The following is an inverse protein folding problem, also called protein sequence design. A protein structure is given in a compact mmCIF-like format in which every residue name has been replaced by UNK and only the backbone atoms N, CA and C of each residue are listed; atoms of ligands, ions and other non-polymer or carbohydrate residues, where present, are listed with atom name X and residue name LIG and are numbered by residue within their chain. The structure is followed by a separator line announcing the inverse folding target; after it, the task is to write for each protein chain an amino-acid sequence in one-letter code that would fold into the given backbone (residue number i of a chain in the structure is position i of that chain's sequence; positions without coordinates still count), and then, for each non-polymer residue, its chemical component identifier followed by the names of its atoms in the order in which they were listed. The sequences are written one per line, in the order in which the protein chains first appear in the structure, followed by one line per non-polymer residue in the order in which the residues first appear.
data_IF_344368121078
#
_entry.id   IF_344368121078
#
_cell.length_a   1.000
_cell.length_b   1.000
_cell.length_c   1.000
_cell.angle_alpha   90.00
_cell.angle_beta   90.00
_cell.angle_gamma   90.00
#
_symmetry.space_group_name_H-M   'P 1'
#
loop_
_entity.id
_entity.type
_entity.pdbx_description
1 polymer ?
#
# COMPACT_ATOMS: atom_id res chain seq x y z
N UNK A 1 7.42 -0.84 6.45
CA UNK A 1 8.62 -0.02 6.79
C UNK A 1 9.93 -1.00 5.89
N UNK A 2 10.12 -1.14 4.78
CA UNK A 2 11.39 -1.70 4.29
C UNK A 2 12.68 -0.91 4.59
N UNK A 3 13.59 -0.90 5.89
CA UNK A 3 14.60 -0.42 6.10
C UNK A 3 16.00 -2.00 6.15
N UNK A 4 15.83 -2.29 4.65
CA UNK A 4 16.78 -3.77 4.49
C UNK A 4 18.00 -3.02 3.60
N UNK A 5 19.13 -2.75 4.57
CA UNK A 5 20.26 -2.24 4.32
C UNK A 5 20.81 -3.73 3.48
N UNK A 6 21.16 -3.80 2.36
CA UNK A 6 22.67 -4.32 1.89
C UNK A 6 23.00 -4.02 0.00
N UNK A 7 23.82 -3.68 0.00
CA UNK A 7 24.46 -3.40 -1.45
C UNK A 7 25.44 -4.11 -1.85
N UNK A 8 25.37 -4.71 -3.17
CA UNK A 8 26.16 -5.16 -3.62
C UNK A 8 26.65 -4.96 -4.89
N UNK A 9 27.87 -4.52 -5.43
CA UNK A 9 28.12 -4.13 -6.93
C UNK A 9 28.11 -4.39 -7.89
N UNK A 10 27.90 -3.35 -8.92
CA UNK A 10 28.51 -3.77 -10.18
C UNK A 10 28.91 -2.34 -11.25
N UNK A 11 30.04 -1.80 -10.86
CA UNK A 11 30.37 -0.77 -12.50
C UNK A 11 29.72 -1.08 -13.55
N UNK A 12 29.75 -0.48 -14.59
CA UNK A 12 29.59 0.07 -15.79
C UNK A 12 29.45 0.89 -16.51
N UNK A 13 30.93 1.74 -16.85
CA UNK A 13 30.99 3.38 -17.56
C UNK A 13 29.83 3.01 -18.76
N UNK A 14 29.29 3.88 -19.40
CA UNK A 14 29.23 4.47 -20.77
C UNK A 14 28.80 5.43 -21.09
N UNK A 15 29.62 6.77 -22.39
CA UNK A 15 29.28 7.56 -22.55
C UNK A 15 28.17 7.66 -23.18
N UNK A 16 27.37 8.87 -22.98
CA UNK A 16 26.28 9.31 -23.70
C UNK A 16 27.13 10.10 -24.59
N UNK A 17 26.31 10.42 -25.82
CA UNK A 17 26.76 11.61 -26.92
C UNK A 17 25.59 12.38 -26.85
N UNK A 18 26.01 13.60 -27.25
CA UNK A 18 25.08 15.06 -27.12
C UNK A 18 24.20 14.84 -28.53
N UNK A 19 22.95 15.30 -28.58
CA UNK A 19 22.23 15.42 -30.11
C UNK A 19 21.36 16.38 -29.94
N UNK A 20 21.00 17.40 -30.96
CA UNK A 20 20.85 19.11 -31.07
C UNK A 20 19.45 18.86 -31.48
N UNK A 21 19.46 20.19 -30.55
CA UNK A 21 18.77 21.09 -31.59
C UNK A 21 16.85 21.37 -32.14
N UNK A 22 16.01 22.02 -31.31
CA UNK A 22 14.91 22.67 -32.19
C UNK A 22 13.60 22.34 -32.09
N UNK A 23 12.70 22.31 -31.91
CA UNK A 23 11.04 22.02 -32.08
C UNK A 23 10.65 23.43 -31.54
N UNK A 24 9.83 23.92 -32.24
CA UNK A 24 9.09 25.10 -32.50
C UNK A 24 7.71 25.13 -31.72
N UNK A 25 7.29 25.75 -30.85
CA UNK A 25 6.21 25.91 -29.80
C UNK A 25 4.72 26.31 -30.83
N UNK A 26 3.79 25.18 -30.71
CA UNK A 26 2.68 25.38 -30.67
C UNK A 26 1.95 26.11 -29.94
N UNK A 27 1.16 26.92 -30.43
CA UNK A 27 -0.14 27.91 -29.96
C UNK A 27 -0.54 27.74 -28.58
N UNK A 28 -0.74 28.13 -27.67
CA UNK A 28 -1.13 28.19 -26.11
C UNK A 28 -2.16 28.76 -26.67
N UNK A 29 -3.07 27.64 -26.33
CA UNK A 29 -4.79 28.02 -26.22
C UNK A 29 -5.00 27.96 -24.48
N UNK A 30 -5.72 28.72 -23.44
CA UNK A 30 -6.31 28.68 -22.60
C UNK A 30 -5.99 28.21 -21.12
N UNK A 31 -5.04 29.26 -20.74
CA UNK A 31 -4.13 29.43 -19.38
C UNK A 31 -5.27 29.79 -18.39
N UNK A 32 -5.95 28.88 -17.56
CA UNK A 32 -6.49 29.04 -16.38
C UNK A 32 -5.43 29.86 -15.42
N UNK A 33 -5.06 31.04 -16.19
CA UNK A 33 -4.57 31.43 -14.76
C UNK A 33 -5.08 32.01 -13.19
N UNK A 34 -5.37 31.20 -12.35
CA UNK A 34 -5.60 31.05 -11.01
C UNK A 34 -4.18 31.71 -10.88
N UNK A 35 -3.77 32.73 -10.47
CA UNK A 35 -2.54 33.35 -9.82
C UNK A 35 -2.81 33.43 -8.09
N UNK A 36 -3.15 31.85 -7.75
CA UNK A 36 -3.13 31.88 -6.32
C UNK A 36 -1.74 31.90 -5.97
N UNK A 37 -1.45 32.53 -4.77
CA UNK A 37 0.15 32.11 -3.67
C UNK A 37 -0.39 31.09 -3.18
N UNK A 38 0.55 30.19 -3.60
CA UNK A 38 0.53 28.83 -3.14
C UNK A 38 1.46 28.64 -2.16
N UNK A 39 1.20 28.41 -0.59
CA UNK A 39 2.04 28.78 0.29
C UNK A 39 2.84 27.32 0.12
N UNK A 40 4.37 27.09 -0.47
CA UNK A 40 4.73 26.22 -0.21
C UNK A 40 5.64 25.78 0.87
N UNK A 41 5.13 26.20 2.20
CA UNK A 41 5.69 26.13 3.43
C UNK A 41 4.93 24.87 4.34
N UNK A 42 5.23 24.13 5.06
CA UNK A 42 4.59 23.39 5.92
C UNK A 42 3.77 23.75 6.83
N UNK A 43 2.67 22.93 7.04
CA UNK A 43 1.67 23.54 8.15
C UNK A 43 1.31 22.27 8.69
N UNK A 44 1.43 22.70 9.95
CA UNK A 44 0.78 21.61 10.74
C UNK A 44 -0.56 20.73 10.48
N UNK A 45 -1.19 19.80 10.93
CA UNK A 45 -2.29 19.04 10.52
C UNK A 45 -3.27 19.46 11.83
N UNK A 46 -4.26 19.83 11.26
CA UNK A 46 -5.45 19.99 12.39
C UNK A 46 -5.16 18.81 13.52
N UNK A 47 -5.53 19.50 14.86
CA UNK A 47 -5.74 18.71 15.54
C UNK A 47 -6.63 17.39 15.74
N UNK A 48 -6.25 16.20 16.28
CA UNK A 48 -7.71 15.55 16.41
C UNK A 48 -6.89 13.96 17.50
N UNK A 49 -8.06 12.82 17.86
CA UNK A 49 -7.17 12.30 18.20
C UNK A 49 -6.26 11.29 17.78
N UNK A 50 -6.26 11.13 16.66
CA UNK A 50 -5.05 10.11 15.98
C UNK A 50 -3.64 10.74 16.59
N UNK A 51 -3.67 12.10 15.93
CA UNK A 51 -2.02 12.67 15.88
C UNK A 51 -1.68 13.42 17.87
N UNK A 52 -2.93 12.93 18.79
CA UNK A 52 -2.53 13.15 19.69
C UNK A 52 -1.92 12.12 20.48
N UNK A 53 -0.70 12.30 21.11
CA UNK A 53 0.22 11.00 21.85
C UNK A 53 -0.37 11.03 22.66
N UNK A 54 -1.38 11.96 23.81
CA UNK A 54 -1.88 11.33 24.92
C UNK A 54 -3.13 10.51 24.73
N UNK A 55 -3.45 10.63 23.74
CA UNK A 55 -4.80 9.67 22.93
C UNK A 55 -4.66 8.48 22.63
N UNK A 56 -3.24 8.51 22.17
CA UNK A 56 -2.87 7.39 21.65
C UNK A 56 -1.93 6.15 22.78
N UNK A 57 -1.81 7.22 23.53
CA UNK A 57 -0.79 6.30 24.99
C UNK A 57 -2.30 5.54 26.11
N UNK A 58 -3.66 6.99 26.26
CA UNK A 58 -4.12 6.65 27.17
C UNK A 58 -5.89 6.55 27.03
N UNK A 59 -6.02 6.75 25.39
CA UNK A 59 -7.25 6.49 24.59
C UNK A 59 -7.85 5.08 25.09
N UNK A 60 -8.93 4.77 24.41
CA UNK A 60 -10.06 3.52 24.18
C UNK A 60 -9.95 3.78 22.87
N UNK A 61 -10.39 1.97 22.43
CA UNK A 61 -11.31 2.31 21.29
C UNK A 61 -9.74 2.23 20.01
N UNK A 62 -10.04 2.66 18.97
CA UNK A 62 -9.60 2.45 17.68
C UNK A 62 -10.25 3.53 17.19
N UNK A 63 -10.58 5.22 16.88
CA UNK A 63 -10.90 6.04 16.46
C UNK A 63 -12.03 5.34 15.38
N UNK A 64 -12.45 4.76 15.07
CA UNK A 64 -13.67 4.63 14.41
C UNK A 64 -12.86 3.58 13.54
N UNK A 65 -11.84 3.28 13.36
CA UNK A 65 -11.04 2.58 12.30
C UNK A 65 -11.84 1.22 12.62
N UNK A 66 -11.73 0.01 11.03
CA UNK A 66 -12.12 -1.13 11.55
C UNK A 66 -11.13 -1.86 10.93
N UNK A 67 -10.88 -3.33 12.00
CA UNK A 67 -9.43 -3.72 11.71
C UNK A 67 -9.85 -5.20 11.38
N UNK A 68 -11.37 -5.78 11.74
CA UNK A 68 -12.25 -6.77 12.09
C UNK A 68 -13.02 -7.40 10.78
N UNK A 69 -12.98 -6.48 9.58
CA UNK A 69 -14.30 -7.14 8.49
C UNK A 69 -13.82 -6.81 7.71
N UNK A 70 -14.37 -7.31 5.90
CA UNK A 70 -14.06 -6.77 5.04
C UNK A 70 -15.58 -5.72 4.39
N UNK A 71 -16.53 -5.93 5.50
CA UNK A 71 -17.93 -5.63 5.30
C UNK A 71 -17.94 -4.58 5.90
N UNK A 72 -18.31 -3.50 5.61
CA UNK A 72 -18.48 -2.35 6.52
C UNK A 72 -19.59 -1.19 5.63
N UNK A 73 -20.46 -0.37 6.44
CA UNK A 73 -20.84 0.47 5.79
C UNK A 73 -20.05 1.61 5.17
N UNK A 74 -20.50 2.15 3.74
CA UNK A 74 -19.67 2.47 2.88
C UNK A 74 -18.85 4.21 3.49
N UNK A 75 -19.84 5.07 4.49
CA UNK A 75 -19.26 6.10 4.45
C UNK A 75 -18.77 6.44 6.45
N UNK A 76 -18.73 5.01 6.45
CA UNK A 76 -18.71 5.31 7.93
C UNK A 76 -17.76 5.41 9.11
N UNK A 77 -16.72 4.67 8.22
CA UNK A 77 -15.05 4.83 9.00
C UNK A 77 -13.95 4.30 8.05
N UNK A 78 -12.68 4.22 8.54
CA UNK A 78 -11.57 3.91 7.49
C UNK A 78 -11.61 2.55 8.01
N UNK A 79 -11.59 1.41 7.02
CA UNK A 79 -11.67 -0.04 7.03
C UNK A 79 -10.51 -0.40 6.26
N UNK A 80 -9.79 -1.53 7.61
CA UNK A 80 -8.45 -1.52 7.46
C UNK A 80 -8.14 -3.19 6.38
N UNK A 81 -9.26 -3.88 6.75
CA UNK A 81 -9.70 -4.96 5.84
C UNK A 81 -9.16 -4.61 4.50
N UNK A 82 -10.39 -3.72 4.09
CA UNK A 82 -11.29 -3.31 3.29
C UNK A 82 -11.03 -1.97 3.01
N UNK A 83 -10.04 -1.27 2.14
CA UNK A 83 -9.95 0.40 2.38
C UNK A 83 -10.96 0.91 1.56
N UNK A 84 -11.35 1.80 1.82
CA UNK A 84 -12.62 2.73 1.75
C UNK A 84 -12.12 2.94 0.30
N UNK A 85 -13.38 2.71 -0.71
CA UNK A 85 -13.29 2.87 -1.82
C UNK A 85 -14.82 3.28 -2.61
N UNK A 86 -14.17 4.10 -3.86
CA UNK A 86 -15.47 4.72 -4.76
C UNK A 86 -16.56 3.86 -5.01
N UNK A 87 -17.78 3.61 -4.70
CA UNK A 87 -18.89 2.99 -4.98
C UNK A 87 -20.18 3.64 -5.36
N UNK A 88 -21.53 2.97 -5.97
CA UNK A 88 -22.66 3.73 -6.73
C UNK A 88 -23.01 4.73 -5.69
N UNK A 89 -23.09 4.24 -4.47
CA UNK A 89 -24.27 4.17 -3.25
C UNK A 89 -23.63 5.69 -2.89
N UNK A 90 -22.39 6.08 -2.39
CA UNK A 90 -21.56 6.90 -1.69
C UNK A 90 -21.30 7.94 -2.67
N UNK A 91 -20.88 7.66 -4.02
CA UNK A 91 -20.52 8.81 -4.95
C UNK A 91 -21.44 10.24 -5.38
N UNK A 92 -20.71 11.03 -4.77
CA UNK A 92 -21.39 12.45 -4.94
C UNK A 92 -21.30 12.89 -6.50
N UNK A 93 -22.44 12.75 -7.25
CA UNK A 93 -22.67 13.26 -8.88
C UNK A 93 -22.34 14.80 -8.93
N UNK A 94 -21.18 15.01 -9.33
CA UNK A 94 -21.04 16.67 -9.70
C UNK A 94 -22.05 17.33 -10.56
N UNK A 95 -22.27 19.00 -10.58
CA UNK A 95 -23.41 19.31 -11.26
C UNK A 95 -23.23 19.16 -12.55
N UNK A 96 -24.32 19.22 -13.52
CA UNK A 96 -24.38 18.47 -14.84
C UNK A 96 -23.67 19.69 -15.68
N UNK A 97 -23.60 21.00 -15.19
CA UNK A 97 -22.14 21.89 -15.98
C UNK A 97 -20.80 21.34 -16.05
N UNK A 98 -20.38 20.42 -15.56
CA UNK A 98 -18.58 20.00 -15.16
C UNK A 98 -19.25 18.14 -15.99
N UNK A 99 -18.04 18.40 -17.04
CA UNK A 99 -17.36 16.83 -18.10
C UNK A 99 -16.45 16.33 -17.26
N UNK A 100 -16.64 15.29 -17.03
CA UNK A 100 -15.58 14.56 -16.23
C UNK A 100 -14.65 14.11 -17.19
N UNK A 101 -13.08 14.33 -17.60
CA UNK A 101 -12.11 14.49 -18.31
C UNK A 101 -11.71 14.00 -18.17
N UNK A 102 -10.86 12.93 -16.84
CA UNK A 102 -9.73 12.14 -16.67
C UNK A 102 -10.13 11.46 -15.07
N UNK A 103 -9.44 10.70 -14.87
CA UNK A 103 -9.39 9.76 -13.52
C UNK A 103 -8.26 9.19 -12.85
N UNK A 104 -7.24 9.61 -12.42
CA UNK A 104 -6.76 8.92 -11.88
C UNK A 104 -6.91 8.36 -10.34
N UNK A 105 -6.76 7.00 -10.13
CA UNK A 105 -7.13 6.48 -8.87
C UNK A 105 -5.65 5.59 -8.78
N UNK A 106 -5.38 6.03 -7.09
CA UNK A 106 -4.40 5.41 -6.74
C UNK A 106 -5.32 4.59 -5.18
N UNK A 107 -4.85 3.15 -5.08
CA UNK A 107 -4.88 2.25 -3.69
C UNK A 107 -3.68 1.45 -4.01
N UNK A 108 -4.31 1.01 -2.29
CA UNK A 108 -3.60 0.03 -1.86
C UNK A 108 -3.64 -1.54 -2.41
N UNK A 109 -2.79 -2.09 -1.91
CA UNK A 109 -2.99 -3.05 -2.07
C UNK A 109 -4.50 -4.00 -1.10
N UNK A 110 -5.50 -4.93 -1.54
CA UNK A 110 -6.60 -5.81 -0.17
C UNK A 110 -5.72 -6.45 0.82
N UNK A 111 -6.61 -6.68 1.57
CA UNK A 111 -6.32 -7.65 2.87
C UNK A 111 -5.22 -9.10 2.45
N UNK A 112 -4.19 -8.97 3.65
CA UNK A 112 -2.89 -10.35 3.07
C UNK A 112 -2.76 -10.72 4.39
N UNK A 113 -1.50 -11.51 4.18
CA UNK A 113 -0.76 -12.35 5.54
C UNK A 113 0.14 -11.05 5.86
N UNK A 114 0.25 -10.80 6.95
CA UNK A 114 1.46 -9.81 7.33
C UNK A 114 2.96 -10.04 6.46
N UNK A 115 3.63 -9.08 6.83
CA UNK A 115 5.27 -9.36 6.55
C UNK A 115 5.82 -11.01 7.06
N UNK A 116 6.71 -11.30 6.82
CA UNK A 116 7.54 -12.42 7.33
C UNK A 116 8.43 -12.01 8.26
N UNK A 117 8.70 -10.88 8.14
CA UNK A 117 9.50 -10.32 9.67
C UNK A 117 8.87 -9.68 10.53
N UNK A 118 7.48 -9.43 10.43
CA UNK A 118 6.20 -9.03 11.23
C UNK A 118 5.91 -9.91 11.99
N UNK A 119 6.28 -11.30 11.58
CA UNK A 119 5.64 -12.82 12.57
C UNK A 119 6.42 -12.81 13.85
N UNK A 120 5.45 -13.13 14.90
CA UNK A 120 6.10 -13.79 16.02
C UNK A 120 7.35 -14.84 15.66
N UNK A 121 8.38 -15.29 16.30
CA UNK A 121 9.79 -16.23 16.38
C UNK A 121 8.68 -17.71 16.13
N UNK A 122 7.25 -18.15 17.24
CA UNK A 122 6.51 -19.47 16.80
C UNK A 122 5.58 -18.89 16.78
N UNK A 123 4.46 -18.65 15.85
CA UNK A 123 3.13 -18.77 15.56
C UNK A 123 2.58 -19.82 16.42
N UNK A 124 1.53 -20.00 17.38
CA UNK A 124 1.04 -21.13 18.20
C UNK A 124 -0.25 -21.45 17.19
N UNK A 125 -0.74 -21.37 15.86
CA UNK A 125 -1.40 -21.24 14.89
C UNK A 125 -1.09 -21.24 13.62
N UNK A 126 -1.78 -22.31 12.39
CA UNK A 126 -1.03 -22.22 11.24
C UNK A 126 -1.97 -20.96 10.43
N UNK A 127 -1.07 -20.47 9.37
CA UNK A 127 -2.00 -19.58 8.28
C UNK A 127 -1.66 -21.18 7.27
N UNK A 128 -3.01 -21.27 6.32
CA UNK A 128 -2.97 -21.68 5.28
C UNK A 128 -3.38 -20.95 4.37
N UNK A 129 -3.04 -20.92 3.09
CA UNK A 129 -3.80 -20.42 1.68
C UNK A 129 -3.56 -21.25 0.70
N UNK A 130 -4.15 -22.39 0.67
CA UNK A 130 -4.00 -23.21 -0.11
C UNK A 130 -5.85 -23.10 -1.28
N UNK A 131 -6.03 -22.05 -0.85
CA UNK A 131 -7.59 -22.04 -1.18
C UNK A 131 -7.62 -20.69 -2.35
N UNK A 132 -6.10 -19.84 -2.49
CA UNK A 132 -5.77 -19.15 -4.24
C UNK A 132 -4.66 -20.05 -4.82
N UNK A 133 -4.38 -19.26 -6.38
CA UNK A 133 -3.85 -19.38 -6.98
C UNK A 133 -3.11 -18.14 -7.15
N UNK A 134 -1.75 -18.00 -6.57
CA UNK A 134 -1.17 -16.94 -7.34
C UNK A 134 -0.23 -17.21 -8.33
N UNK A 135 -0.37 -16.31 -9.93
CA UNK A 135 0.10 -16.38 -11.05
C UNK A 135 1.60 -15.91 -10.95
N UNK A 136 2.49 -16.43 -11.52
CA UNK A 136 4.12 -15.94 -11.57
C UNK A 136 4.43 -16.11 -13.07
N UNK A 137 3.96 -17.16 -13.98
CA UNK A 137 4.29 -17.75 -15.28
C UNK A 137 4.64 -16.25 -16.33
N UNK A 138 5.10 -16.36 -17.29
CA UNK A 138 5.10 -15.90 -18.95
C UNK A 138 4.58 -16.48 -19.89
N UNK A 139 4.40 -15.73 -20.80
CA UNK A 139 4.07 -16.01 -22.60
C UNK A 139 4.14 -15.11 -23.44
N UNK A 140 4.98 -15.95 -24.32
CA UNK A 140 5.43 -14.93 -25.64
C UNK A 140 4.34 -13.96 -26.17
N UNK A 141 4.54 -12.74 -26.34
CA UNK A 141 3.11 -12.07 -26.69
C UNK A 141 3.16 -11.77 -27.95
N UNK A 142 4.56 -11.34 -28.44
CA UNK A 142 4.75 -10.95 -30.26
C UNK A 142 6.09 -10.62 -30.33
N UNK A 143 6.28 -11.05 -31.78
CA UNK A 143 5.62 -12.47 -32.22
C UNK A 143 4.97 -13.77 -31.57
N UNK A 144 3.46 -13.90 -31.65
CA UNK A 144 3.12 -14.80 -30.87
C UNK A 144 3.80 -15.98 -31.31
N UNK A 145 4.27 -16.99 -29.80
CA UNK A 145 4.95 -18.19 -29.98
C UNK A 145 3.66 -19.11 -29.47
N UNK A 146 4.87 -20.39 -28.67
CA UNK A 146 3.80 -21.31 -28.07
C UNK A 146 3.38 -20.72 -27.27
N UNK A 147 1.82 -21.57 -26.81
CA UNK A 147 0.93 -21.30 -25.92
C UNK A 147 1.67 -21.50 -24.85
N UNK A 148 1.28 -21.28 -23.16
CA UNK A 148 2.05 -21.18 -21.80
C UNK A 148 1.19 -21.73 -21.04
N UNK A 149 1.31 -22.70 -20.28
CA UNK A 149 0.16 -23.11 -19.05
C UNK A 149 0.08 -21.98 -17.96
N UNK A 150 -1.55 -21.79 -17.59
CA UNK A 150 -2.08 -21.27 -16.75
C UNK A 150 -1.22 -21.63 -15.22
N UNK A 151 -0.24 -21.34 -15.13
CA UNK A 151 0.70 -21.77 -13.77
C UNK A 151 0.69 -20.86 -12.65
N UNK A 152 0.28 -21.48 -11.20
CA UNK A 152 0.52 -20.81 -9.95
C UNK A 152 0.99 -21.16 -9.23
N UNK A 153 2.14 -21.04 -8.16
CA UNK A 153 2.81 -21.11 -7.23
C UNK A 153 1.95 -21.95 -5.80
N UNK A 154 1.98 -23.13 -5.60
CA UNK A 154 2.15 -23.48 -4.98
C UNK A 154 3.19 -23.78 -3.62
N UNK A 155 3.05 -23.49 -2.98
CA UNK A 155 3.87 -23.43 -1.40
C UNK A 155 4.09 -24.75 -1.01
N UNK A 156 5.50 -24.87 -0.59
CA UNK A 156 5.53 -26.29 0.45
C UNK A 156 6.70 -26.29 0.78
N UNK A 157 7.07 -26.56 2.21
CA UNK A 157 8.27 -26.48 2.79
C UNK A 157 8.76 -28.41 2.96
N UNK A 158 9.78 -28.43 2.90
CA UNK A 158 10.35 -30.08 2.87
C UNK A 158 10.71 -30.24 4.50
N UNK A 159 9.72 -31.16 4.74
CA UNK A 159 10.32 -31.76 6.51
C UNK A 159 11.34 -32.28 7.05
N UNK A 160 12.46 -32.28 5.75
CA UNK A 160 13.39 -32.43 6.24
C UNK A 160 14.48 -31.45 5.74
N UNK A 161 14.23 -29.86 5.68
CA UNK A 161 14.41 -28.86 5.47
C UNK A 161 15.12 -28.13 7.25
N UNK A 162 16.24 -28.47 7.64
CA UNK A 162 16.36 -27.54 9.15
C UNK A 162 15.79 -26.27 8.90
N UNK A 163 16.57 -25.66 8.40
CA UNK A 163 15.93 -23.99 7.64
C UNK A 163 14.40 -23.55 7.37
N UNK A 164 13.80 -24.58 8.47
CA UNK A 164 11.95 -23.65 7.81
C UNK A 164 11.78 -22.43 8.35
N UNK A 165 11.38 -21.60 7.73
CA UNK A 165 10.96 -19.84 8.43
C UNK A 165 10.46 -20.13 9.75
N UNK A 166 10.95 -19.25 10.48
CA UNK A 166 9.84 -18.73 11.50
C UNK A 166 8.79 -18.09 11.25
N UNK A 167 7.61 -18.03 12.46
CA UNK A 167 6.43 -17.56 12.27
C UNK A 167 5.41 -18.91 12.35
N UNK A 168 4.69 -18.39 11.29
CA UNK A 168 3.13 -19.27 10.96
C UNK A 168 3.99 -20.88 10.07
N UNK A 169 3.56 -21.64 11.03
CA UNK A 169 3.52 -23.12 10.01
C UNK A 169 2.32 -22.92 9.31
N UNK A 170 2.58 -23.31 7.81
CA UNK A 170 1.39 -23.19 6.79
C UNK A 170 1.75 -23.08 5.42
N UNK A 171 0.30 -22.88 4.52
CA UNK A 171 0.83 -23.11 3.22
C UNK A 171 1.20 -21.83 2.35
N UNK A 172 1.21 -20.15 2.87
CA UNK A 172 1.36 -19.19 2.76
C UNK A 172 2.97 -18.85 2.65
N UNK A 173 3.33 -17.79 1.58
CA UNK A 173 4.06 -17.18 1.28
C UNK A 173 4.12 -15.83 1.55
N UNK A 174 4.76 -15.69 3.00
CA UNK A 174 4.45 -14.21 3.66
C UNK A 174 5.39 -13.35 3.03
N UNK A 175 5.29 -11.96 2.88
CA UNK A 175 3.73 -11.57 2.51
C UNK A 175 3.36 -12.37 1.30
N UNK A 176 1.37 -12.98 1.58
CA UNK A 176 0.48 -12.91 0.27
C UNK A 176 -0.49 -12.70 0.53
N UNK A 177 -1.03 -12.17 -0.39
CA UNK A 177 -2.56 -12.11 -1.00
C UNK A 177 -3.57 -13.16 -0.70
N UNK A 178 -4.61 -13.07 0.16
CA UNK A 178 -5.10 -14.06 0.76
C UNK A 178 -6.58 -13.99 -0.38
N UNK A 179 -7.20 -14.97 -0.43
CA UNK A 179 -8.42 -15.66 -0.97
C UNK A 179 -9.49 -13.94 -0.87
N UNK A 180 -9.89 -13.59 0.54
CA UNK A 180 -10.31 -13.02 0.89
C UNK A 180 -10.28 -11.65 0.06
N UNK A 181 -8.72 -11.24 0.63
CA UNK A 181 -8.31 -9.81 -0.52
C UNK A 181 -8.37 -10.29 -2.16
N UNK A 182 -8.12 -11.49 -3.00
CA UNK A 182 -8.75 -11.63 -3.92
C UNK A 182 -9.96 -10.97 -4.34
N UNK A 183 -10.85 -11.70 -3.59
CA UNK A 183 -12.48 -11.27 -3.69
C UNK A 183 -12.92 -10.00 -2.99
N UNK A 184 -12.26 -9.25 -2.31
CA UNK A 184 -12.42 -7.36 -2.24
C UNK A 184 -11.85 -6.81 -3.21
N UNK A 185 -10.88 -7.60 -4.19
CA UNK A 185 -10.10 -6.24 -4.98
C UNK A 185 -11.17 -6.94 -6.49
N UNK A 186 -11.31 -7.63 -6.64
CA UNK A 186 -12.95 -8.24 -7.50
C UNK A 186 -14.27 -6.91 -7.38
N UNK A 187 -14.89 -7.02 -6.13
CA UNK A 187 -15.03 -6.38 -5.73
C UNK A 187 -15.42 -4.72 -5.86
N UNK A 188 -14.05 -4.60 -5.23
CA UNK A 188 -13.69 -2.93 -6.33
C UNK A 188 -13.39 -2.73 -7.46
N UNK A 189 -13.02 -3.10 -8.19
CA UNK A 189 -13.36 -3.56 -9.37
C UNK A 189 -14.51 -3.27 -10.18
N UNK A 190 -15.68 -4.07 -9.30
CA UNK A 190 -17.26 -3.98 -9.92
C UNK A 190 -17.28 -2.26 -9.80
N UNK A 191 -17.13 -1.88 -8.09
CA UNK A 191 -17.63 -0.91 -8.03
C UNK A 191 -16.81 0.60 -8.96
N UNK A 192 -15.93 0.49 -9.19
CA UNK A 192 -15.02 1.36 -10.21
C UNK A 192 -16.06 1.67 -11.42
N UNK A 193 -16.03 0.49 -12.01
CA UNK A 193 -17.11 0.20 -13.03
C UNK A 193 -18.39 0.50 -13.46
N UNK A 194 -18.96 0.47 -12.15
CA UNK A 194 -20.19 0.86 -12.39
C UNK A 194 -20.37 2.57 -11.77
N UNK A 195 -19.27 3.35 -11.02
CA UNK A 195 -19.30 4.26 -11.17
C UNK A 195 -18.83 4.86 -12.83
N UNK A 196 -17.87 4.92 -13.00
CA UNK A 196 -17.02 5.17 -14.43
C UNK A 196 -17.67 5.32 -15.27
N UNK A 197 -18.03 3.49 -15.42
CA UNK A 197 -18.89 3.31 -16.54
C UNK A 197 -20.53 3.27 -16.64
N UNK A 198 -21.25 2.77 -15.57
CA UNK A 198 -22.56 2.92 -15.74
C UNK A 198 -23.11 4.01 -14.89
N UNK A 199 -23.19 4.84 -13.99
CA UNK A 199 -22.54 5.96 -13.23
C UNK A 199 -22.70 7.39 -14.41
N UNK A 200 -21.87 7.26 -14.76
CA UNK A 200 -21.11 8.57 -15.25
C UNK A 200 -21.08 8.96 -16.63
N UNK A 201 -20.82 7.34 -17.40
CA UNK A 201 -21.07 6.68 -18.68
C UNK A 201 -19.40 7.30 -19.47
N UNK A 202 -18.21 7.59 -18.63
CA UNK A 202 -17.09 7.79 -18.61
C UNK A 202 -16.58 6.64 -19.41
N UNK A 203 -16.55 5.67 -18.84
CA UNK A 203 -15.89 4.44 -19.39
C UNK A 203 -16.58 3.44 -20.32
N UNK A 204 -16.26 3.08 -21.35
CA UNK A 204 -16.77 2.22 -22.49
C UNK A 204 -17.12 0.92 -21.59
N UNK A 205 -18.23 0.23 -22.41
CA UNK A 205 -18.59 -1.06 -21.79
C UNK A 205 -17.85 -2.03 -22.13
N UNK A 206 -16.98 -1.97 -23.16
CA UNK A 206 -15.56 -2.73 -23.78
C UNK A 206 -14.33 -2.16 -23.08
N UNK A 207 -13.62 -2.91 -22.87
CA UNK A 207 -11.88 -2.28 -22.29
C UNK A 207 -11.17 -1.71 -23.99
N UNK A 208 -10.58 -0.94 -23.45
CA UNK A 208 -10.07 -0.39 -25.08
C UNK A 208 -8.49 0.05 -24.02
N UNK A 209 -7.75 -0.37 -24.60
CA UNK A 209 -6.06 -0.27 -23.96
C UNK A 209 -5.03 1.44 -24.13
N UNK A 210 -6.46 2.21 -25.14
CA UNK A 210 -6.06 3.31 -25.42
C UNK A 210 -6.69 4.09 -24.08
N UNK A 211 -7.30 4.06 -24.11
CA UNK A 211 -8.57 4.75 -22.65
C UNK A 211 -8.10 3.95 -21.47
N UNK A 212 -7.98 3.08 -21.10
CA UNK A 212 -7.75 2.80 -19.44
C UNK A 212 -6.14 1.94 -19.98
N UNK A 213 -5.67 2.22 -18.72
CA UNK A 213 -4.02 1.87 -18.48
C UNK A 213 -4.03 1.32 -16.91
N UNK A 214 -3.34 -0.02 -16.47
CA UNK A 214 -3.45 -0.28 -15.24
C UNK A 214 -1.64 -0.21 -14.84
N UNK A 215 -1.48 0.28 -13.77
CA UNK A 215 0.22 0.20 -13.87
C UNK A 215 0.02 -0.31 -12.18
N UNK A 216 1.04 -0.96 -11.61
CA UNK A 216 1.28 -1.95 -10.44
C UNK A 216 2.86 -1.60 -9.88
N UNK A 217 2.94 -1.67 -9.08
CA UNK A 217 4.50 -1.66 -8.34
C UNK A 217 5.46 -2.91 -8.83
N UNK A 218 6.24 -3.35 -8.11
CA UNK A 218 7.34 -4.16 -8.93
C UNK A 218 7.18 -5.48 -7.43
N UNK A 219 6.09 -5.00 -6.15
CA UNK A 219 5.84 -6.37 -5.24
C UNK A 219 4.31 -6.95 -6.24
N UNK A 220 4.61 -8.35 -6.34
CA UNK A 220 3.95 -8.73 -7.20
C UNK A 220 2.33 -9.32 -5.99
N UNK A 221 1.89 -8.83 -5.17
CA UNK A 221 0.78 -8.72 -4.71
C UNK A 221 -0.16 -8.15 -5.29
N UNK A 222 0.33 -6.38 -5.46
CA UNK A 222 -0.05 -5.33 -6.60
C UNK A 222 -0.32 -6.04 -8.13
N UNK A 223 0.52 -6.78 -8.62
CA UNK A 223 -0.13 -7.58 -9.76
C UNK A 223 -1.28 -8.51 -9.82
N UNK A 224 -1.18 -9.02 -8.82
CA UNK A 224 -2.33 -10.20 -8.52
C UNK A 224 -3.88 -9.65 -7.88
N UNK A 225 -3.76 -8.54 -7.37
CA UNK A 225 -4.72 -7.54 -7.09
C UNK A 225 -5.23 -7.08 -8.27
N UNK A 226 -4.36 -7.01 -9.32
CA UNK A 226 -4.97 -5.98 -10.63
C UNK A 226 -5.85 -7.40 -11.36
N UNK A 227 -5.01 -8.31 -11.72
CA UNK A 227 -5.87 -9.47 -12.19
C UNK A 227 -7.01 -9.59 -11.66
N UNK A 228 -7.57 -9.12 -10.56
CA UNK A 228 -8.93 -9.35 -9.99
C UNK A 228 -9.92 -8.10 -10.46
N UNK A 229 -8.92 -6.98 -9.82
CA UNK A 229 -9.44 -5.85 -10.40
C UNK A 229 -10.70 -5.52 -11.87
N UNK A 230 -9.48 -5.87 -12.25
CA UNK A 230 -9.49 -5.82 -13.76
C UNK A 230 -10.53 -6.19 -14.35
N UNK A 231 -11.05 -7.89 -13.80
CA UNK A 231 -11.76 -8.95 -13.97
C UNK A 231 -13.32 -8.67 -13.26
N UNK A 232 -12.95 -7.93 -12.33
CA UNK A 232 -14.81 -7.67 -11.71
C UNK A 232 -14.81 -5.59 -12.69
N UNK A 233 -14.12 -4.95 -13.08
CA UNK A 233 -14.08 -4.16 -13.65
C UNK A 233 -14.90 -4.73 -15.06
N UNK A 234 -14.23 -5.20 -16.07
CA UNK A 234 -14.75 -5.90 -17.25
C UNK A 234 -14.58 -7.55 -17.10
N UNK A 235 -16.12 -8.04 -16.33
CA UNK A 235 -16.09 -9.53 -16.59
C UNK A 235 -16.07 -10.47 -18.08
N UNK A 236 -15.51 -9.77 -19.09
CA UNK A 236 -15.14 -10.20 -20.55
C UNK A 236 -13.82 -10.99 -20.67
N UNK A 237 -12.77 -9.81 -19.68
CA UNK A 237 -11.17 -10.09 -19.35
C UNK A 237 -10.87 -10.81 -18.58
N UNK A 238 -11.96 -11.53 -17.86
CA UNK A 238 -11.33 -12.68 -17.45
C UNK A 238 -10.58 -14.33 -18.32
N UNK A 239 -9.40 -14.11 -17.65
CA UNK A 239 -8.33 -15.03 -18.17
C UNK A 239 -8.03 -14.16 -19.69
N UNK A 240 -7.76 -13.37 -19.99
CA UNK A 240 -7.04 -12.55 -21.35
C UNK A 240 -6.01 -11.64 -20.92
N UNK A 241 -5.20 -11.37 -21.93
CA UNK A 241 -3.75 -10.65 -21.43
C UNK A 241 -4.18 -9.09 -21.44
N UNK A 242 -3.56 -8.83 -20.45
CA UNK A 242 -4.03 -7.54 -19.90
C UNK A 242 -2.38 -6.86 -19.70
N UNK A 243 -2.21 -5.44 -20.54
CA UNK A 243 -1.03 -5.28 -19.79
C UNK A 243 -1.05 -4.70 -18.49
N UNK A 244 0.21 -4.56 -17.60
CA UNK A 244 0.27 -3.91 -16.69
C UNK A 244 1.38 -3.45 -16.51
N UNK A 245 1.66 -2.46 -16.20
CA UNK A 245 2.88 -1.39 -16.45
C UNK A 245 3.35 -1.21 -14.82
N UNK A 246 4.72 -1.39 -15.32
CA UNK A 246 5.54 -1.20 -14.18
C UNK A 246 6.46 -0.39 -14.73
N UNK A 247 7.53 0.32 -13.70
CA UNK A 247 8.60 0.94 -13.94
C UNK A 247 9.48 -0.10 -13.43
N UNK A 248 11.10 -0.18 -13.59
CA UNK A 248 12.10 -0.84 -13.22
C UNK A 248 12.06 -0.25 -11.52
N UNK A 249 12.41 -1.44 -10.67
CA UNK A 249 12.41 -1.88 -9.49
C UNK A 249 13.51 -0.35 -8.56
N UNK A 250 14.60 -0.19 -9.73
CA UNK A 250 14.98 0.79 -9.13
C UNK A 250 14.75 2.40 -8.85
N UNK A 251 14.11 2.56 -10.12
CA UNK A 251 13.53 4.10 -9.97
C UNK A 251 11.41 3.99 -9.70
N UNK A 252 11.29 3.25 -9.38
CA UNK A 252 9.51 2.86 -9.25
C UNK A 252 8.76 4.12 -8.54
N UNK A 253 8.35 4.96 -9.35
CA UNK A 253 7.96 6.00 -8.80
C UNK A 253 6.28 5.68 -7.56
N UNK A 254 5.73 4.85 -7.95
CA UNK A 254 4.63 4.59 -7.12
C UNK A 254 5.27 3.84 -5.81
N UNK A 255 6.13 3.39 -5.99
CA UNK A 255 6.64 2.55 -4.43
C UNK A 255 8.42 2.88 -4.67
N UNK A 256 8.37 4.20 -4.41
CA UNK A 256 9.85 4.77 -4.15
C UNK A 256 10.86 3.59 -3.63
N UNK A 257 11.74 3.57 -4.51
CA UNK A 257 12.63 2.18 -4.37
C UNK A 257 14.45 2.85 -4.70
N UNK A 258 14.02 4.26 -5.44
CA UNK A 258 15.35 5.18 -5.74
C UNK A 258 15.87 6.07 -4.85
N UNK A 259 17.41 5.45 -4.42
CA UNK A 259 18.32 6.16 -4.20
C UNK A 259 18.03 7.70 -4.02
N UNK A 260 17.99 7.97 -2.65
CA UNK A 260 17.60 9.47 -2.13
C UNK A 260 18.37 9.98 -0.72
N UNK A 261 19.73 10.56 -1.12
CA UNK A 261 20.21 11.10 0.40
C UNK A 261 19.91 12.21 1.22
N UNK A 262 18.78 12.87 0.76
CA UNK A 262 17.86 13.65 1.03
C UNK A 262 17.20 13.85 2.61
N UNK A 263 16.11 12.48 1.65
CA UNK A 263 14.98 11.57 2.19
C UNK A 263 15.68 10.65 3.67
N UNK A 264 17.17 9.87 2.89
CA UNK A 264 17.50 9.25 4.23
C UNK A 264 17.73 9.97 5.08
N UNK A 265 18.50 11.49 5.15
CA UNK A 265 19.10 12.31 6.47
C UNK A 265 17.84 12.63 7.10
N UNK A 266 16.38 12.99 6.50
CA UNK A 266 15.46 13.58 7.27
C UNK A 266 14.96 12.63 7.60
N UNK A 267 14.50 11.21 6.88
CA UNK A 267 14.22 10.19 7.78
C UNK A 267 14.93 9.90 9.25
N UNK A 268 16.29 9.67 8.64
CA UNK A 268 17.38 9.58 10.60
C UNK A 268 17.00 10.31 11.48
N UNK A 269 16.56 11.48 11.05
CA UNK A 269 16.57 12.93 12.02
C UNK A 269 15.40 12.77 12.66
N UNK A 270 14.04 12.11 12.14
CA UNK A 270 12.87 11.82 12.85
C UNK A 270 12.35 10.88 12.96
N UNK A 271 12.36 10.39 12.47
CA UNK A 271 11.62 9.05 11.65
C UNK A 271 11.84 7.48 12.83
N UNK A 272 11.95 6.50 12.09
CA UNK A 272 11.71 4.95 13.09
C UNK A 272 13.55 5.28 12.98
N UNK A 273 13.71 4.49 14.37
CA UNK A 273 15.32 4.79 14.61
C UNK A 273 16.16 6.08 15.11
N UNK A 274 15.12 7.13 15.19
CA UNK A 274 15.98 8.59 15.21
C UNK A 274 16.05 8.34 16.80
N UNK A 275 16.82 9.29 17.16
CA UNK A 275 16.72 9.93 18.95
C UNK A 275 15.93 10.92 19.21
N UNK A 276 14.81 11.31 18.02
CA UNK A 276 14.20 12.51 17.99
C UNK A 276 13.02 12.65 19.71
N UNK A 277 13.02 13.41 20.55
CA UNK A 277 12.25 13.61 21.08
C UNK A 277 10.77 12.95 20.89
N UNK A 278 10.41 13.74 19.97
CA UNK A 278 8.80 13.52 19.46
C UNK A 278 8.45 12.11 19.62
N UNK A 279 9.46 11.20 18.58
CA UNK A 279 9.47 10.21 18.10
C UNK A 279 9.83 8.89 19.13
N UNK A 280 10.84 9.21 19.96
CA UNK A 280 11.05 8.46 21.35
C UNK A 280 10.35 8.24 22.52
N UNK A 281 9.35 9.82 22.56
CA UNK A 281 8.47 9.80 23.98
C UNK A 281 7.41 8.77 23.67
N UNK A 282 7.18 8.32 22.38
CA UNK A 282 5.25 7.65 22.07
C UNK A 282 6.38 5.78 22.80
N UNK A 283 7.41 5.68 22.45
CA UNK A 283 7.97 4.35 22.26
C UNK A 283 8.49 4.04 23.80
N UNK A 284 8.81 4.90 25.13
CA UNK A 284 9.42 5.24 25.93
C UNK A 284 7.62 5.30 26.85
N UNK A 285 6.77 5.97 26.86
CA UNK A 285 5.43 6.22 27.05
C UNK A 285 4.75 4.72 27.10
N UNK A 286 5.14 3.95 25.97
CA UNK A 286 4.52 2.35 25.72
C UNK A 286 5.41 1.39 26.25
N UNK A 287 6.62 1.21 26.39
CA UNK A 287 7.48 0.35 27.32
C UNK A 287 6.52 -0.53 28.10
N UNK A 288 5.80 -0.11 28.86
CA UNK A 288 5.08 -1.36 29.26
C UNK A 288 4.19 -2.38 28.55
N UNK A 289 3.42 -1.53 27.37
CA UNK A 289 2.87 -2.62 26.70
C UNK A 289 3.27 -3.56 26.01
N UNK A 290 4.87 -2.55 25.30
CA UNK A 290 5.67 -3.63 24.64
C UNK A 290 6.54 -4.65 25.17
N UNK A 291 7.00 -4.62 26.41
CA UNK A 291 7.40 -5.86 27.35
C UNK A 291 6.22 -6.75 27.62
N UNK A 292 5.11 -6.27 27.76
CA UNK A 292 3.78 -7.40 27.90
C UNK A 292 3.82 -8.13 26.23
N UNK A 293 3.51 -7.72 25.40
CA UNK A 293 3.95 -7.86 24.22
C UNK A 293 5.15 -9.04 23.80
N UNK A 294 5.73 -8.64 23.81
CA UNK A 294 7.14 -9.51 23.75
C UNK A 294 7.85 -10.87 24.69
N UNK A 295 6.57 -10.78 25.74
CA UNK A 295 6.54 -11.47 27.19
C UNK A 295 5.35 -12.62 25.96
N UNK A 296 4.54 -12.72 25.72
CA UNK A 296 3.44 -13.21 24.99
C UNK A 296 4.05 -13.29 23.50
N UNK A 297 4.61 -12.89 22.81
CA UNK A 297 4.86 -13.66 21.26
C UNK A 297 6.20 -13.78 21.30
N UNK A 298 6.97 -13.97 22.36
CA UNK A 298 8.49 -14.99 22.34
C UNK A 298 9.65 -13.76 21.67
N UNK A 299 8.89 -12.85 21.04
CA UNK A 299 10.17 -11.54 20.49
C UNK A 299 11.07 -11.12 21.87
N UNK A 300 12.44 -11.45 21.07
CA UNK A 300 13.76 -10.96 21.94
C UNK A 300 13.63 -9.40 22.39
N UNK A 301 13.17 -9.11 23.78
CA UNK A 301 13.48 -7.77 23.87
C UNK A 301 14.36 -6.63 23.38
N UNK A 302 15.73 -7.24 23.17
CA UNK A 302 17.04 -6.41 22.52
C UNK A 302 16.74 -6.10 20.94
N UNK A 303 15.54 -7.11 20.15
CA UNK A 303 15.59 -6.68 18.82
C UNK A 303 15.48 -5.60 18.12
N UNK A 304 16.02 -4.84 17.78
CA UNK A 304 15.76 -3.37 17.26
C UNK A 304 15.22 -2.84 16.69
N UNK A 305 14.81 -4.18 15.52
CA UNK A 305 13.40 -3.84 14.54
C UNK A 305 12.31 -4.08 15.16
N UNK A 306 11.87 -4.54 16.20
CA UNK A 306 10.81 -4.56 17.17
C UNK A 306 11.07 -3.21 18.23
N UNK A 307 11.80 -2.41 18.01
CA UNK A 307 11.74 -2.03 19.40
C UNK A 307 11.80 -0.05 18.89
N UNK A 308 11.94 0.22 17.45
CA UNK A 308 11.86 1.86 16.76
C UNK A 308 10.59 1.86 16.55
N UNK A 309 9.56 0.12 15.91
CA UNK A 309 8.19 0.98 15.86
C UNK A 309 7.39 0.46 16.84
N UNK A 310 5.92 0.46 16.06
CA UNK A 310 4.94 -0.72 16.59
C UNK A 310 4.30 -0.98 15.22
N UNK A 311 5.28 -0.98 14.17
CA UNK A 311 4.37 -1.62 12.75
C UNK A 311 4.92 -2.96 12.69
N UNK A 312 5.45 -3.93 13.21
CA UNK A 312 5.76 -5.34 13.26
C UNK A 312 4.45 -5.99 14.53
N UNK A 313 3.75 -5.54 15.18
CA UNK A 313 2.91 -5.82 16.00
C UNK A 313 1.60 -5.40 15.15
N UNK A 314 1.65 -4.13 14.82
CA UNK A 314 0.49 -3.48 14.39
C UNK A 314 -0.33 -4.44 13.23
N UNK A 315 1.16 -4.88 11.97
CA UNK A 315 0.64 -5.37 10.62
C UNK A 315 0.67 -6.66 11.11
N UNK A 316 1.21 -7.18 12.16
CA UNK A 316 0.60 -8.95 12.59
C UNK A 316 -0.47 -8.77 13.01
N UNK A 317 -1.06 -8.19 14.28
CA UNK A 317 -2.29 -7.86 14.82
C UNK A 317 -3.35 -7.71 14.15
N UNK A 318 -3.07 -6.26 13.16
CA UNK A 318 -4.05 -6.16 12.13
C UNK A 318 -4.53 -7.43 11.26
N UNK A 319 -3.66 -7.98 10.85
CA UNK A 319 -3.78 -8.90 9.60
C UNK A 319 -4.70 -10.20 9.87
N UNK A 320 -4.37 -10.95 11.80
CA UNK A 320 -5.60 -11.70 11.76
C UNK A 320 -6.60 -11.60 12.23
N UNK A 321 -6.88 -10.28 12.87
CA UNK A 321 -8.10 -9.52 13.14
C UNK A 321 -8.93 -9.66 11.88
N UNK A 322 -8.43 -8.95 10.59
CA UNK A 322 -8.95 -8.79 9.96
C UNK A 322 -9.03 -10.04 9.27
N UNK A 323 -8.53 -10.89 9.38
CA UNK A 323 -8.72 -12.62 8.76
C UNK A 323 -9.55 -13.33 9.69
N UNK A 324 -10.52 -12.83 10.72
CA UNK A 324 -10.87 -13.63 11.76
C UNK A 324 -10.37 -14.52 12.60
N UNK A 325 -8.85 -14.44 12.62
CA UNK A 325 -8.02 -14.93 13.45
C UNK A 325 -7.32 -14.81 14.51
N UNK A 326 -7.69 -15.90 16.02
CA UNK A 326 -8.02 -15.18 16.96
C UNK A 326 -6.50 -14.45 17.83
N UNK A 327 -6.28 -13.18 18.14
CA UNK A 327 -5.39 -13.15 19.15
C UNK A 327 -4.23 -13.77 19.63
N UNK A 328 -3.14 -13.97 19.24
CA UNK A 328 -1.94 -14.64 19.60
C UNK A 328 -1.90 -14.78 21.07
N UNK A 329 -1.71 -16.09 21.81
CA UNK A 329 -1.48 -16.74 23.03
C UNK A 329 0.15 -17.31 22.74
N UNK A 330 0.36 -17.17 24.65
CA UNK A 330 2.18 -17.53 24.41
C UNK A 330 2.60 -19.20 24.69
N UNK A 331 3.63 -19.43 23.67
CA UNK A 331 3.82 -20.30 23.40
C UNK A 331 4.08 -21.39 24.29
N UNK A 332 4.47 -20.79 25.63
CA UNK A 332 5.05 -21.66 26.81
C UNK A 332 3.79 -21.63 28.09
N UNK A 333 2.63 -20.65 27.81
CA UNK A 333 1.48 -20.38 28.45
C UNK A 333 0.26 -19.88 27.58
N UNK A 334 -0.35 -20.92 27.37
CA UNK A 334 -1.99 -20.55 26.39
C UNK A 334 -2.87 -20.17 27.20
N UNK A 335 -2.53 -19.56 28.27
CA UNK A 335 -3.68 -18.80 28.86
C UNK A 335 -3.39 -17.12 28.95
N UNK A 336 -1.60 -17.20 28.76
CA UNK A 336 -1.43 -15.57 28.66
C UNK A 336 -1.49 -14.87 26.75
N UNK A 337 -2.98 -14.61 26.75
CA UNK A 337 -3.26 -13.71 25.37
C UNK A 337 -2.98 -12.41 25.22
N UNK A 338 -2.37 -12.18 24.21
CA UNK A 338 -2.78 -10.77 23.72
C UNK A 338 -4.29 -10.18 23.70
N UNK A 339 -4.65 -9.35 24.49
CA UNK A 339 -5.98 -8.59 25.15
C UNK A 339 -6.37 -7.95 23.84
N UNK A 340 -8.01 -7.74 23.60
CA UNK A 340 -8.41 -6.76 22.55
C UNK A 340 -7.92 -5.58 22.83
N UNK A 341 -7.92 -5.03 23.95
CA UNK A 341 -7.62 -3.61 24.80
C UNK A 341 -5.90 -3.36 23.97
N UNK A 342 -5.12 -4.58 24.15
CA UNK A 342 -3.72 -4.39 23.79
C UNK A 342 -3.70 -4.01 21.98
N UNK A 343 -4.55 -4.78 21.79
CA UNK A 343 -4.15 -4.47 19.97
C UNK A 343 -4.98 -3.49 19.78
N UNK A 344 -5.64 -2.93 20.35
CA UNK A 344 -6.36 -1.54 20.22
C UNK A 344 -4.97 -0.57 20.40
N UNK A 345 -4.58 -0.69 21.06
CA UNK A 345 -3.11 0.34 22.06
C UNK A 345 -2.26 0.05 20.80
N UNK A 346 -1.87 -1.44 20.46
CA UNK A 346 -0.63 -1.08 19.01
C UNK A 346 -1.51 -0.31 18.36
N UNK A 347 -2.94 -0.49 17.38
CA UNK A 347 -3.68 -0.03 16.51
C UNK A 347 -3.71 1.92 16.42
N UNK A 348 -3.88 1.87 18.07
CA UNK A 348 -3.67 4.11 18.03
C UNK A 348 -2.20 4.24 18.01
N UNK A 349 -1.17 3.73 18.39
CA UNK A 349 -0.10 3.44 18.45
C UNK A 349 0.60 3.78 16.30
N UNK A 350 0.61 2.63 16.21
CA UNK A 350 0.80 2.56 14.74
C UNK A 350 -0.02 3.98 13.79
N UNK A 351 -1.23 4.15 14.08
CA UNK A 351 -2.50 4.93 13.40
C UNK A 351 -1.22 6.93 13.87
N UNK A 352 -0.95 7.12 14.59
CA UNK A 352 -0.11 8.22 15.67
C UNK A 352 1.22 7.83 14.75
N UNK A 353 1.86 6.63 14.96
CA UNK A 353 3.55 6.86 14.13
C UNK A 353 2.99 7.08 12.47
N UNK A 354 2.10 6.80 11.80
CA UNK A 354 1.98 7.26 10.29
C UNK A 354 1.85 8.56 10.24
N UNK A 355 0.68 9.32 11.25
CA UNK A 355 0.47 10.50 11.28
C UNK A 355 1.53 11.50 11.11
N UNK A 356 2.62 10.81 12.59
CA UNK A 356 4.06 11.47 12.66
C UNK A 356 4.84 11.68 11.33
N UNK A 357 4.98 10.41 10.67
CA UNK A 357 5.80 10.42 9.82
C UNK A 357 5.52 11.43 8.87
N UNK A 358 4.04 11.26 8.30
CA UNK A 358 3.85 11.47 6.97
C UNK A 358 2.88 13.12 7.31
N UNK A 359 2.73 13.75 8.20
CA UNK A 359 1.94 14.85 8.52
C UNK A 359 2.68 15.77 9.68
N UNK A 360 2.46 14.67 10.81
CA UNK A 360 3.07 16.42 11.92
C UNK A 360 3.75 16.86 12.32
N UNK A 361 5.06 15.90 11.59
CA UNK A 361 6.90 15.98 12.46
C UNK A 361 7.16 17.21 11.08
N UNK A 362 7.51 18.31 11.33
CA UNK A 362 7.71 19.33 10.72
C UNK A 362 8.41 19.03 9.07
N UNK A 363 9.47 18.20 9.36
CA UNK A 363 10.11 17.51 8.44
C UNK A 363 9.54 16.73 7.57
N UNK A 364 8.16 16.31 7.73
CA UNK A 364 7.44 15.42 6.86
C UNK A 364 7.26 16.20 5.60
N UNK A 365 6.87 17.20 5.55
CA UNK A 365 6.88 17.84 3.51
C UNK A 365 7.85 17.80 3.19
N UNK A 366 9.09 18.04 3.53
CA UNK A 366 10.45 17.88 2.75
C UNK A 366 10.69 16.74 2.60
N UNK A 367 10.52 15.59 3.63
CA UNK A 367 10.77 13.73 3.59
C UNK A 367 9.76 13.88 2.18
N UNK A 368 8.58 14.45 2.51
CA UNK A 368 7.46 13.43 1.43
C UNK A 368 7.89 14.56 -0.02
N UNK A 369 8.58 15.42 0.02
CA UNK A 369 9.31 15.45 -1.58
C UNK A 369 9.70 15.16 -2.17
N UNK A 370 10.55 14.80 -0.94
CA UNK A 370 12.08 14.07 -1.71
C UNK A 370 11.90 12.41 -1.97
N UNK A 371 11.13 11.93 -1.16
CA UNK A 371 10.27 10.18 -1.18
C UNK A 371 9.48 10.41 -2.03
N UNK A 372 8.47 10.88 -2.56
CA UNK A 372 7.16 10.96 -3.27
C UNK A 372 7.29 12.15 -4.01
N UNK A 373 8.11 12.82 -4.19
CA UNK A 373 8.00 14.35 -5.44
C UNK A 373 7.99 13.54 -6.96
N UNK A 374 8.76 12.61 -7.06
CA UNK A 374 8.17 11.99 -8.74
C UNK A 374 7.71 11.29 -9.04
N UNK A 375 6.88 10.66 -8.05
CA UNK A 375 5.17 10.44 -8.30
C UNK A 375 4.34 11.20 -8.32
N UNK A 376 4.05 12.23 -7.39
CA UNK A 376 3.40 13.78 -7.33
C UNK A 376 4.04 14.53 -8.20
N UNK A 377 4.94 14.54 -9.44
CA UNK A 377 5.27 15.04 -10.48
C UNK A 377 4.39 14.36 -11.71
N UNK A 378 4.49 13.14 -11.62
CA UNK A 378 4.25 12.51 -12.90
C UNK A 378 2.37 12.64 -12.62
N UNK A 379 1.81 12.67 -11.72
CA UNK A 379 0.39 12.73 -11.33
C UNK A 379 0.27 14.48 -11.56
N UNK A 380 0.72 15.57 -11.30
CA UNK A 380 0.78 16.80 -12.02
C UNK A 380 0.77 16.44 -13.44
N UNK A 381 1.57 16.02 -14.07
CA UNK A 381 2.01 16.18 -15.84
C UNK A 381 0.52 15.21 -16.42
N UNK A 382 0.21 14.20 -15.93
CA UNK A 382 -1.15 13.12 -15.93
C UNK A 382 -2.63 14.79 -15.83
N UNK A 383 -2.19 15.34 -14.96
CA UNK A 383 -3.52 16.38 -14.58
C UNK A 383 -3.50 17.25 -15.47
N UNK A 384 -1.94 17.80 -16.04
CA UNK A 384 -2.20 19.20 -16.66
C UNK A 384 -2.34 18.61 -18.22
N UNK A 385 -1.71 17.38 -18.29
CA UNK A 385 -2.25 16.90 -20.17
C UNK A 385 -3.82 16.81 -20.32
N UNK A 386 -3.85 16.32 -19.47
CA UNK A 386 -5.84 16.44 -19.45
C UNK A 386 -6.29 17.46 -19.82
N UNK A 387 -6.12 18.73 -18.82
CA UNK A 387 -6.65 19.85 -19.04
C UNK A 387 -6.39 20.46 -21.07
N UNK A 388 -4.97 20.26 -21.31
CA UNK A 388 -4.56 20.40 -22.49
C UNK A 388 -5.26 19.66 -23.79
N UNK A 389 -6.48 18.65 -23.12
CA UNK A 389 -6.59 17.75 -24.12
C UNK A 389 -6.02 16.71 -24.77
N UNK A 390 -4.48 16.52 -24.45
CA UNK A 390 -3.74 15.70 -24.92
C UNK A 390 -4.54 14.03 -23.92
N UNK A 391 -5.37 13.86 -23.13
CA UNK A 391 -5.91 12.87 -22.14
C UNK A 391 -6.95 12.56 -21.92
N UNK A 392 -7.98 14.03 -22.82
CA UNK A 392 -9.17 13.86 -22.88
C UNK A 392 -10.11 12.44 -22.69
N UNK A 393 -10.85 11.43 -21.62
CA UNK A 393 -11.57 10.30 -21.86
C UNK A 393 -10.20 9.29 -21.20
N UNK A 394 -8.94 9.45 -20.44
CA UNK A 394 -8.23 8.57 -19.92
C UNK A 394 -8.63 8.64 -18.56
N UNK A 395 -8.78 7.00 -18.15
CA UNK A 395 -8.49 6.71 -17.09
C UNK A 395 -6.95 6.28 -17.09
N UNK A 396 -6.26 6.14 -15.76
CA UNK A 396 -5.13 5.75 -15.15
C UNK A 396 -5.67 4.90 -13.63
N UNK A 397 -5.38 3.50 -13.37
CA UNK A 397 -5.46 2.80 -12.19
C UNK A 397 -3.61 2.54 -11.50
N UNK A 398 -3.23 3.66 -10.91
CA UNK A 398 -2.08 3.03 -9.88
C UNK A 398 -2.58 2.07 -8.85
N UNK A 399 -1.71 0.82 -8.72
CA UNK A 399 -1.90 0.59 -7.33
C UNK A 399 -0.19 0.35 -6.63
N UNK A 400 -0.07 0.94 -5.05
CA UNK A 400 0.92 0.40 -4.40
C UNK A 400 1.16 -0.55 -3.57
N UNK A 401 1.93 -0.77 -2.93
CA UNK A 401 2.35 -2.11 -1.75
C UNK A 401 1.60 -1.00 -0.69
N UNK A 402 1.09 -1.23 0.43
CA UNK A 402 1.44 -1.13 1.66
C UNK A 402 2.49 -0.48 2.24
N UNK A 403 2.75 0.71 2.93
CA UNK A 403 3.87 1.07 3.45
C UNK A 403 4.56 -0.06 4.63
#
# INVERSE_FOLDING_TARGET
MRFSSSPLPLAILSYLPSLPTSAAEPEKKGKCQANTDISLKWHAPAQTKINSLSSAINGTGIYGFIFNSSQSPPDTNYNWCNMPHINPTTYVRPDSSYKLAYVEIIHRHHKRTPYADNTFPHETYPWDCSDEGLFYGGRPLNPSGNDSASTYWDVYTSPSNPLAPAGFNGTCQFPQITRGGLDDSHQHGADLFAVYSSLLNFLHSTYDPEQTTFRVTNNVITSQVASMLVAGMYPSLASTLIPLQIQSASIDSLEPAYPCSAADALSSRYGVGSTNPTWTAHLSASTSLKKRLDKISGVNPNATNWSQSWDHYFDNLSSRLCHQKPLPCSATNPENCVTQEMANSVFRLGEWEYDFLYRSARQSLEFSKSSFGIWIAELADNLRSATEGERDGLARYGRRSSF
#
